data_IF_718192605826
#
_entry.id   IF_718192605826
#
_cell.length_a   1.000
_cell.length_b   1.000
_cell.length_c   1.000
_cell.angle_alpha   90.00
_cell.angle_beta   90.00
_cell.angle_gamma   90.00
#
_symmetry.space_group_name_H-M   'P 1'
#
loop_
_entity.id
_entity.type
_entity.pdbx_description
1 polymer ?
#
# COMPACT_ATOMS: atom_id res chain seq x y z
N UNK A 1 -56.80 -22.98 -16.64
CA UNK A 1 -55.92 -23.43 -16.09
C UNK A 1 -54.57 -22.62 -15.99
N UNK A 2 -54.76 -21.27 -15.57
CA UNK A 2 -53.18 -20.27 -15.59
C UNK A 2 -52.66 -20.61 -14.49
N UNK A 3 -51.17 -21.01 -14.66
CA UNK A 3 -50.24 -22.09 -13.66
C UNK A 3 -49.67 -20.44 -13.09
N UNK A 4 -49.57 -20.32 -11.41
CA UNK A 4 -48.91 -19.15 -11.23
C UNK A 4 -47.21 -18.92 -11.10
N UNK A 5 -46.89 -18.85 -12.14
CA UNK A 5 -45.34 -18.09 -12.55
C UNK A 5 -45.41 -16.80 -11.77
N UNK A 6 -45.75 -16.13 -10.76
CA UNK A 6 -45.08 -14.96 -10.78
C UNK A 6 -44.66 -15.31 -9.20
N UNK A 7 -45.13 -16.05 -8.27
CA UNK A 7 -44.20 -16.55 -7.58
C UNK A 7 -43.08 -17.10 -7.51
N UNK A 8 -42.51 -17.65 -8.41
CA UNK A 8 -41.33 -18.13 -8.74
C UNK A 8 -40.45 -17.06 -8.96
N UNK A 9 -40.76 -15.88 -9.51
CA UNK A 9 -39.78 -14.97 -10.37
C UNK A 9 -38.97 -13.72 -8.65
N UNK A 10 -40.34 -13.51 -7.88
CA UNK A 10 -39.74 -12.67 -6.97
C UNK A 10 -39.29 -13.55 -6.08
N UNK A 11 -39.37 -14.75 -5.75
CA UNK A 11 -38.45 -15.53 -5.30
C UNK A 11 -36.85 -16.05 -5.79
N UNK A 12 -36.83 -16.44 -7.14
CA UNK A 12 -35.81 -16.53 -7.76
C UNK A 12 -35.06 -14.40 -7.33
N UNK A 13 -35.58 -13.52 -7.51
CA UNK A 13 -35.33 -12.38 -7.47
C UNK A 13 -34.27 -12.18 -6.05
N UNK A 14 -35.21 -12.80 -4.76
CA UNK A 14 -34.23 -12.18 -3.43
C UNK A 14 -33.26 -13.50 -3.57
N UNK A 15 -33.36 -14.99 -4.03
CA UNK A 15 -32.33 -15.67 -3.84
C UNK A 15 -30.82 -15.44 -4.69
N UNK A 16 -31.13 -15.08 -6.12
CA UNK A 16 -29.80 -14.75 -6.94
C UNK A 16 -29.71 -13.55 -6.96
N UNK A 17 -29.42 -12.48 -6.26
CA UNK A 17 -29.39 -11.21 -6.76
C UNK A 17 -28.27 -10.96 -8.13
N UNK A 18 -29.16 -10.55 -9.06
CA UNK A 18 -28.38 -10.23 -10.34
C UNK A 18 -27.33 -9.27 -10.25
N UNK A 19 -26.00 -9.90 -11.25
CA UNK A 19 -25.11 -9.28 -10.49
C UNK A 19 -24.33 -9.73 -9.44
N UNK A 20 -23.79 -10.72 -9.04
CA UNK A 20 -22.87 -11.25 -8.08
C UNK A 20 -21.88 -11.32 -8.76
N UNK A 21 -20.74 -11.16 -8.03
CA UNK A 21 -19.18 -10.84 -8.42
C UNK A 21 -18.55 -12.20 -7.34
N UNK A 22 -18.58 -11.87 -6.13
CA UNK A 22 -17.84 -12.54 -5.21
C UNK A 22 -17.99 -12.31 -3.66
N UNK A 23 -16.92 -13.14 -2.83
CA UNK A 23 -17.01 -12.72 -1.54
C UNK A 23 -15.95 -12.74 -1.23
N UNK A 24 -15.66 -11.80 -0.52
CA UNK A 24 -14.46 -11.82 1.09
C UNK A 24 -14.13 -12.58 1.49
N UNK A 25 -13.37 -12.65 2.80
CA UNK A 25 -12.52 -13.45 3.77
C UNK A 25 -13.86 -13.37 4.93
N UNK A 26 -14.35 -12.45 5.11
CA UNK A 26 -15.16 -12.16 6.17
C UNK A 26 -16.70 -12.69 5.96
N UNK A 27 -16.71 -13.11 4.35
CA UNK A 27 -18.34 -13.52 3.73
C UNK A 27 -19.15 -12.12 3.44
N UNK A 28 -18.65 -11.18 2.96
CA UNK A 28 -19.40 -9.92 2.75
C UNK A 28 -19.49 -10.44 1.31
N UNK A 29 -21.00 -10.06 0.43
CA UNK A 29 -21.06 -10.54 -0.81
C UNK A 29 -20.44 -9.02 -1.62
N UNK A 30 -20.23 -9.69 -2.55
CA UNK A 30 -19.98 -7.74 -3.74
C UNK A 30 -20.71 -8.41 -4.87
N UNK A 31 -21.43 -6.86 -5.57
CA UNK A 31 -22.83 -7.06 -6.64
C UNK A 31 -22.20 -6.23 -7.45
N UNK A 32 -22.01 -6.20 -8.74
CA UNK A 32 -21.88 -5.08 -9.84
C UNK A 32 -23.17 -5.60 -10.65
N UNK A 33 -24.31 -3.81 -10.47
CA UNK A 33 -25.21 -3.77 -11.62
C UNK A 33 -24.93 -3.15 -12.98
N UNK A 34 -25.30 -3.32 -14.06
CA UNK A 34 -25.51 -2.27 -15.03
C UNK A 34 -26.15 -0.99 -14.67
N UNK A 35 -26.12 0.25 -15.36
CA UNK A 35 -26.84 1.24 -14.40
C UNK A 35 -28.16 1.04 -15.71
N UNK A 36 -29.73 0.97 -15.49
CA UNK A 36 -30.65 1.30 -16.15
C UNK A 36 -30.81 2.59 -17.01
N UNK A 37 -30.18 3.86 -16.86
CA UNK A 37 -30.24 4.94 -17.43
C UNK A 37 -28.44 4.45 -18.40
N UNK A 38 -28.05 3.63 -18.37
CA UNK A 38 -26.91 3.44 -19.66
C UNK A 38 -26.82 3.95 -21.13
N UNK A 39 -28.58 3.84 -21.69
CA UNK A 39 -29.25 4.08 -22.84
C UNK A 39 -29.11 5.74 -22.57
N UNK A 40 -29.08 6.77 -21.60
CA UNK A 40 -29.33 7.86 -21.38
C UNK A 40 -27.85 9.04 -20.97
N UNK A 41 -27.19 8.21 -21.64
CA UNK A 41 -25.57 9.00 -21.27
C UNK A 41 -24.67 8.53 -20.34
N UNK A 42 -25.68 7.57 -18.88
CA UNK A 42 -24.78 7.28 -17.79
C UNK A 42 -24.09 6.02 -18.14
N UNK A 43 -22.76 5.74 -18.19
CA UNK A 43 -22.22 4.13 -18.62
C UNK A 43 -21.70 3.38 -17.50
N UNK A 44 -21.61 4.55 -16.15
CA UNK A 44 -20.97 3.64 -14.99
C UNK A 44 -22.17 2.65 -14.42
N UNK A 45 -21.00 1.34 -14.82
CA UNK A 45 -22.06 0.19 -13.39
C UNK A 45 -22.13 0.66 -12.08
N UNK A 46 -22.81 0.11 -11.34
CA UNK A 46 -23.29 0.13 -9.58
C UNK A 46 -22.85 -0.81 -9.14
N UNK A 47 -21.13 -0.78 -8.37
CA UNK A 47 -21.07 -1.58 -7.58
C UNK A 47 -21.62 -1.54 -5.90
N UNK A 48 -21.79 -2.40 -5.34
CA UNK A 48 -22.14 -2.54 -4.04
C UNK A 48 -21.85 -3.92 -2.97
N UNK A 49 -21.70 -3.71 -1.60
CA UNK A 49 -21.85 -4.80 -0.71
C UNK A 49 -22.65 -4.82 -0.44
N UNK A 50 -23.48 -6.50 0.29
CA UNK A 50 -24.27 -6.76 1.25
C UNK A 50 -22.86 -7.89 2.33
N UNK A 51 -23.34 -6.71 3.38
CA UNK A 51 -22.62 -7.33 4.77
C UNK A 51 -22.99 -8.78 5.32
N UNK A 52 -22.23 -9.46 5.63
CA UNK A 52 -22.85 -10.62 6.51
C UNK A 52 -23.61 -10.34 7.61
N UNK A 53 -23.23 -9.78 8.45
CA UNK A 53 -23.99 -9.62 9.53
C UNK A 53 -24.52 -8.13 9.49
N UNK A 54 -25.88 -7.54 9.87
CA UNK A 54 -26.74 -6.47 10.06
C UNK A 54 -25.39 -5.11 10.85
N UNK A 55 -24.88 -5.72 11.93
CA UNK A 55 -23.93 -4.89 13.16
C UNK A 55 -22.62 -4.38 12.07
N UNK A 56 -22.23 -5.02 11.19
CA UNK A 56 -21.03 -5.14 10.36
C UNK A 56 -20.94 -3.87 9.26
N UNK A 57 -22.22 -3.57 8.94
CA UNK A 57 -22.83 -2.21 8.37
C UNK A 57 -22.65 -0.99 9.51
N UNK A 58 -22.94 -1.02 10.71
CA UNK A 58 -22.87 0.08 11.45
C UNK A 58 -21.20 0.43 11.71
N UNK A 59 -20.59 -0.99 11.58
CA UNK A 59 -19.59 -0.79 12.58
C UNK A 59 -18.45 -0.13 11.28
N UNK A 60 -18.79 -0.87 9.87
CA UNK A 60 -18.06 0.31 9.18
C UNK A 60 -18.22 1.40 9.02
N UNK A 61 -19.34 2.08 9.24
CA UNK A 61 -19.85 3.21 8.93
C UNK A 61 -19.30 4.16 9.85
N UNK A 62 -19.14 3.43 11.07
CA UNK A 62 -18.43 3.92 12.06
C UNK A 62 -16.64 4.30 12.20
N UNK A 63 -16.28 3.34 11.65
CA UNK A 63 -15.10 3.35 10.90
C UNK A 63 -14.32 2.17 12.22
N UNK A 64 -15.10 1.66 12.41
CA UNK A 64 -14.47 0.39 13.96
C UNK A 64 -14.05 -0.72 12.91
N UNK A 65 -14.71 -1.14 12.06
CA UNK A 65 -14.62 -2.20 10.97
C UNK A 65 -14.07 -1.81 9.32
N UNK A 66 -13.13 -2.18 8.84
CA UNK A 66 -12.81 -1.74 7.71
C UNK A 66 -12.99 -3.31 6.27
N UNK A 67 -13.87 -2.77 5.25
CA UNK A 67 -13.38 -3.62 4.55
C UNK A 67 -11.87 -3.62 3.98
N UNK A 68 -11.57 -5.21 2.93
CA UNK A 68 -10.53 -4.97 2.15
C UNK A 68 -10.24 -4.25 1.37
N UNK A 69 -8.89 -3.62 1.62
CA UNK A 69 -8.62 -2.51 0.64
C UNK A 69 -9.32 -2.77 -0.83
N UNK A 70 -8.59 -4.13 -1.28
CA UNK A 70 -8.25 -4.89 -2.61
C UNK A 70 -10.29 -4.56 -2.96
N UNK A 71 -10.96 -4.95 -2.61
CA UNK A 71 -12.49 -4.37 -2.81
C UNK A 71 -13.14 -3.14 -2.30
N UNK A 72 -12.45 -2.06 -1.53
CA UNK A 72 -13.06 -1.09 -1.45
C UNK A 72 -12.52 -0.22 -2.68
N UNK A 73 -11.05 -0.72 -3.02
CA UNK A 73 -10.35 0.24 -4.38
C UNK A 73 -11.48 -0.57 -5.50
N UNK A 74 -12.05 -1.57 -5.27
CA UNK A 74 -13.15 -2.25 -6.56
C UNK A 74 -14.41 -1.48 -6.23
N UNK A 75 -14.72 -1.24 -5.21
CA UNK A 75 -16.17 -0.94 -5.02
C UNK A 75 -15.96 1.18 -5.26
N UNK A 76 -14.84 1.22 -5.15
CA UNK A 76 -14.27 3.24 -5.63
C UNK A 76 -14.44 3.02 -6.96
N UNK A 77 -14.62 1.99 -8.09
CA UNK A 77 -14.08 1.70 -9.15
C UNK A 77 -12.84 2.02 -9.97
N UNK A 78 -11.74 2.54 -8.52
CA UNK A 78 -10.69 2.68 -9.06
C UNK A 78 -9.54 0.92 -9.56
N UNK A 79 -10.10 0.14 -9.18
CA UNK A 79 -9.83 -1.35 -9.87
C UNK A 79 -10.83 -1.51 -10.64
N UNK A 80 -10.28 -2.43 -11.78
CA UNK A 80 -11.56 -2.77 -12.79
C UNK A 80 -12.08 -4.11 -12.43
N UNK A 81 -11.07 -5.08 -12.25
CA UNK A 81 -11.56 -6.44 -11.86
C UNK A 81 -11.91 -6.42 -10.19
N UNK A 82 -12.78 -7.34 -9.74
CA UNK A 82 -12.45 -8.09 -8.55
C UNK A 82 -11.73 -8.61 -8.33
N UNK A 83 -10.93 -8.67 -6.87
CA UNK A 83 -9.70 -9.14 -6.14
C UNK A 83 -10.37 -11.29 -6.35
N UNK A 84 -9.14 -11.56 -6.39
CA UNK A 84 -9.46 -12.98 -6.01
C UNK A 84 -9.18 -13.38 -4.49
N UNK A 85 -9.67 -14.56 -4.28
CA UNK A 85 -9.74 -15.13 -2.81
C UNK A 85 -7.96 -15.33 -2.12
N UNK A 86 -7.48 -15.52 -3.26
CA UNK A 86 -6.03 -16.20 -3.05
C UNK A 86 -4.93 -14.57 -2.72
N UNK A 87 -5.52 -13.73 -3.47
CA UNK A 87 -4.72 -12.09 -3.64
C UNK A 87 -5.39 -11.92 -1.93
N UNK A 88 -6.41 -11.82 -1.56
CA UNK A 88 -7.02 -11.19 0.00
C UNK A 88 -5.85 -12.17 1.21
N UNK A 89 -5.67 -13.42 0.64
CA UNK A 89 -5.06 -14.28 1.60
C UNK A 89 -3.45 -14.19 1.71
N UNK A 90 -3.31 -13.53 0.18
CA UNK A 90 -1.89 -13.41 0.62
C UNK A 90 -1.24 -11.73 0.90
N UNK A 91 -2.47 -11.29 0.76
CA UNK A 91 -2.25 -9.79 1.61
C UNK A 91 -2.18 -9.35 3.42
N UNK A 92 -3.35 -10.36 3.68
CA UNK A 92 -3.35 -11.03 5.04
C UNK A 92 -1.83 -11.44 5.75
N UNK A 93 -1.24 -12.40 4.95
CA UNK A 93 0.19 -13.15 5.38
C UNK A 93 1.36 -11.75 4.90
N UNK A 94 1.34 -11.12 4.04
CA UNK A 94 2.11 -9.57 3.80
C UNK A 94 1.56 -8.65 5.08
N UNK A 95 0.50 -8.25 5.43
CA UNK A 95 -0.14 -7.68 6.59
C UNK A 95 0.86 -8.14 7.73
N UNK A 96 0.50 -9.27 8.12
CA UNK A 96 1.55 -9.81 9.58
C UNK A 96 2.85 -9.95 8.96
N UNK A 97 3.60 -9.96 8.37
CA UNK A 97 4.58 -9.81 8.09
C UNK A 97 5.60 -8.31 8.53
N UNK A 98 4.32 -7.79 8.24
CA UNK A 98 4.84 -6.20 7.84
C UNK A 98 4.92 -5.68 9.94
N UNK A 99 3.34 -5.91 10.08
CA UNK A 99 3.24 -5.69 12.02
C UNK A 99 4.29 -6.17 12.71
N UNK A 100 4.84 -7.51 12.22
CA UNK A 100 5.99 -8.24 13.07
C UNK A 100 7.16 -7.55 12.79
N UNK A 101 7.86 -7.21 11.69
CA UNK A 101 9.02 -6.70 11.20
C UNK A 101 8.77 -4.82 11.64
N UNK A 102 7.78 -4.79 11.91
CA UNK A 102 7.16 -3.28 12.56
C UNK A 102 7.50 -3.52 13.84
N UNK A 103 7.02 -4.09 14.96
CA UNK A 103 7.21 -4.53 16.04
C UNK A 103 8.82 -4.91 16.56
N UNK A 104 9.54 -5.54 15.85
CA UNK A 104 11.28 -5.58 16.10
C UNK A 104 11.75 -4.44 15.52
N UNK A 105 11.44 -3.34 14.87
CA UNK A 105 11.89 -2.35 14.94
C UNK A 105 11.68 -1.43 15.81
N UNK A 106 10.42 -1.33 16.06
CA UNK A 106 9.65 -0.49 17.48
C UNK A 106 10.79 -1.12 18.84
N UNK A 107 11.13 -2.13 18.94
CA UNK A 107 11.79 -2.98 20.17
C UNK A 107 12.94 -2.42 19.96
N UNK A 108 13.75 -2.40 18.89
CA UNK A 108 15.03 -2.05 18.73
C UNK A 108 15.36 -0.45 19.01
N UNK A 109 14.19 0.36 18.64
CA UNK A 109 13.78 1.76 18.68
C UNK A 109 13.97 2.26 20.44
N UNK A 110 13.16 1.15 20.90
CA UNK A 110 13.07 1.57 22.32
C UNK A 110 14.27 1.28 23.09
N UNK A 111 15.15 0.39 22.93
CA UNK A 111 16.39 -0.10 23.60
C UNK A 111 17.17 0.56 23.41
N UNK A 112 17.20 1.29 22.35
CA UNK A 112 17.98 2.31 21.78
C UNK A 112 18.10 4.10 22.76
N UNK A 113 16.89 3.99 22.81
CA UNK A 113 16.49 5.21 23.43
C UNK A 113 16.48 4.92 24.74
N UNK A 114 16.31 3.69 25.18
CA UNK A 114 16.60 3.53 27.35
C UNK A 114 18.42 3.83 26.92
N UNK A 115 19.18 3.36 26.12
CA UNK A 115 20.65 3.42 26.28
C UNK A 115 20.83 4.46 26.19
N UNK A 116 20.48 5.73 25.65
CA UNK A 116 20.73 7.15 25.36
C UNK A 116 20.72 7.64 26.45
N UNK A 117 19.27 7.50 27.08
CA UNK A 117 18.62 8.04 28.54
C UNK A 117 19.60 7.88 29.20
N UNK A 118 20.05 6.31 29.67
CA UNK A 118 20.62 6.59 30.76
C UNK A 118 22.15 6.67 30.51
N UNK A 119 23.08 7.13 29.43
CA UNK A 119 24.42 8.01 28.75
C UNK A 119 23.90 9.70 29.48
N UNK A 120 23.09 10.44 29.34
CA UNK A 120 22.10 11.49 29.21
C UNK A 120 22.13 11.72 30.89
N UNK A 121 21.69 10.63 31.69
CA UNK A 121 21.11 11.21 33.05
C UNK A 121 22.45 10.45 33.83
N UNK A 122 23.60 9.54 33.08
CA UNK A 122 24.87 9.74 33.84
C UNK A 122 25.82 11.19 33.50
N UNK A 123 25.45 11.70 32.48
CA UNK A 123 26.11 12.96 32.24
C UNK A 123 25.82 13.95 32.64
N UNK A 124 24.22 14.12 33.12
CA UNK A 124 23.45 15.24 33.98
C UNK A 124 23.71 15.08 35.49
N UNK A 125 24.77 14.93 36.01
CA UNK A 125 25.24 15.53 37.37
C UNK A 125 25.37 17.52 37.26
N UNK A 126 24.82 18.00 36.37
CA UNK A 126 24.95 19.18 36.47
C UNK A 126 23.96 19.96 35.02
N UNK A 127 23.23 21.00 35.88
CA UNK A 127 22.67 21.89 34.32
C UNK A 127 20.99 21.27 34.11
N UNK A 128 19.90 20.93 35.48
CA UNK A 128 18.78 21.64 34.82
C UNK A 128 18.40 22.74 33.54
N UNK A 129 17.78 22.33 32.68
CA UNK A 129 16.95 23.73 32.40
C UNK A 129 16.00 22.77 31.77
N UNK A 130 14.89 23.68 32.39
CA UNK A 130 13.54 23.57 32.20
C UNK A 130 12.85 24.12 31.02
N UNK A 131 12.48 23.14 29.51
CA UNK A 131 11.73 23.49 29.09
C UNK A 131 10.43 22.96 28.92
N UNK A 132 9.52 23.49 29.85
CA UNK A 132 8.35 22.92 29.97
C UNK A 132 7.35 23.58 29.07
N UNK A 133 7.43 23.05 27.97
CA UNK A 133 6.14 23.52 26.99
C UNK A 133 4.65 23.71 27.33
N UNK A 134 4.57 24.45 27.91
CA UNK A 134 2.83 24.90 28.21
C UNK A 134 2.30 25.08 27.33
N UNK A 135 1.40 24.19 26.38
CA UNK A 135 0.85 24.95 25.26
C UNK A 135 -0.41 26.37 25.83
N UNK A 136 0.10 27.38 25.05
CA UNK A 136 -0.20 28.64 25.74
C UNK A 136 -1.57 28.42 24.45
N UNK A 137 -3.11 28.50 24.47
CA UNK A 137 -4.17 28.68 23.65
C UNK A 137 -4.12 29.91 23.05
N UNK A 138 -3.96 29.95 21.97
CA UNK A 138 -4.60 31.55 21.00
C UNK A 138 -5.39 30.95 20.08
N UNK A 139 -6.22 32.06 20.00
CA UNK A 139 -7.72 31.72 18.91
C UNK A 139 -7.13 32.62 17.70
N UNK A 140 -8.04 31.87 17.06
CA UNK A 140 -8.63 32.42 14.94
C UNK A 140 -7.78 33.47 15.53
N UNK A 141 -7.26 34.55 14.56
CA UNK A 141 -8.21 34.77 13.12
C UNK A 141 -6.99 34.31 11.41
N UNK A 142 -8.11 34.61 10.89
CA UNK A 142 -7.89 34.03 9.37
C UNK A 142 -7.37 35.61 8.92
N UNK A 143 -5.94 35.28 8.71
CA UNK A 143 -5.29 35.45 6.67
C UNK A 143 -4.03 34.92 6.06
N UNK A 144 -3.96 34.69 5.20
CA UNK A 144 -2.48 34.29 4.11
C UNK A 144 -1.21 34.32 4.72
N UNK A 145 -0.55 33.57 4.08
CA UNK A 145 0.57 33.66 3.12
C UNK A 145 1.70 32.93 3.79
N UNK A 146 1.55 31.43 3.22
CA UNK A 146 2.93 30.81 2.45
C UNK A 146 4.22 31.03 3.07
N UNK A 147 5.22 30.50 3.74
CA UNK A 147 6.23 29.77 3.02
C UNK A 147 6.93 29.45 4.33
N UNK A 148 7.37 27.80 4.02
CA UNK A 148 8.59 26.89 4.55
C UNK A 148 8.95 27.03 5.92
N UNK A 149 9.52 25.50 6.17
CA UNK A 149 10.57 24.76 6.77
C UNK A 149 10.48 24.47 8.05
N UNK A 150 10.39 23.15 8.32
CA UNK A 150 10.88 22.64 9.04
C UNK A 150 11.74 21.31 9.21
N UNK A 151 13.22 21.33 8.81
CA UNK A 151 13.48 19.92 8.68
C UNK A 151 14.19 19.35 10.41
N UNK A 152 13.96 18.14 10.36
CA UNK A 152 14.55 17.48 11.86
C UNK A 152 15.48 16.20 10.93
N UNK A 153 16.39 16.56 11.19
CA UNK A 153 17.40 15.27 10.73
C UNK A 153 18.11 14.39 12.16
N UNK A 154 17.83 13.30 11.78
CA UNK A 154 18.85 11.89 12.78
C UNK A 154 19.21 10.87 11.83
N UNK A 155 20.65 10.80 12.00
CA UNK A 155 21.31 9.82 11.10
C UNK A 155 21.92 8.78 12.26
N UNK A 156 21.68 7.44 11.44
CA UNK A 156 22.44 6.01 11.84
C UNK A 156 22.70 5.47 10.65
N UNK A 157 24.05 5.08 11.03
CA UNK A 157 25.57 4.23 9.91
C UNK A 157 25.35 3.22 10.65
N UNK A 158 25.35 2.28 9.65
CA UNK A 158 25.73 1.10 9.57
C UNK A 158 26.93 0.30 9.01
N UNK A 159 27.60 -0.57 9.13
CA UNK A 159 29.17 -1.03 8.27
C UNK A 159 28.77 -1.75 7.62
N UNK A 160 29.87 -1.93 6.96
CA UNK A 160 29.94 -3.00 5.70
C UNK A 160 30.77 -3.95 6.02
N UNK A 161 30.26 -5.16 5.55
CA UNK A 161 31.02 -6.27 4.99
C UNK A 161 30.93 -6.85 3.76
N UNK A 162 32.27 -6.90 3.42
CA UNK A 162 32.27 -7.25 1.64
C UNK A 162 32.98 -8.51 1.59
N UNK A 163 33.22 -9.05 0.06
CA UNK A 163 32.61 -11.01 -0.22
C UNK A 163 33.74 -11.34 -0.71
N UNK A 164 33.66 -12.95 -1.14
CA UNK A 164 33.60 -13.55 -2.09
C UNK A 164 35.09 -14.42 -1.94
N UNK A 165 35.93 -15.48 -2.82
CA UNK A 165 35.32 -16.05 -4.28
C UNK A 165 35.61 -17.22 -4.45
N UNK A 166 36.03 -18.22 -5.40
CA UNK A 166 34.89 -18.50 -6.65
C UNK A 166 34.81 -19.77 -7.15
N UNK A 167 34.34 -20.21 -8.16
CA UNK A 167 34.76 -21.18 -9.30
C UNK A 167 34.09 -22.35 -9.48
N UNK A 168 33.63 -22.76 -10.38
CA UNK A 168 33.65 -22.96 -11.84
C UNK A 168 32.97 -23.73 -12.92
N UNK A 169 33.05 -23.33 -14.85
CA UNK A 169 32.43 -23.90 -15.65
C UNK A 169 32.25 -25.02 -16.61
N UNK A 170 31.13 -25.07 -17.71
CA UNK A 170 31.62 -25.69 -19.03
C UNK A 170 29.55 -26.37 -19.24
N UNK A 171 29.50 -25.97 -20.76
CA UNK A 171 30.23 -26.13 -22.32
C UNK A 171 28.73 -26.85 -22.93
N UNK A 172 28.58 -26.07 -24.45
CA UNK A 172 27.17 -26.67 -25.56
C UNK A 172 27.83 -27.22 -25.94
N UNK A 173 27.59 -27.79 -27.25
CA UNK A 173 27.22 -28.08 -28.27
C UNK A 173 25.89 -27.57 -29.06
N UNK A 174 26.55 -27.21 -30.65
CA UNK A 174 24.89 -26.81 -31.56
C UNK A 174 24.97 -27.90 -32.61
N UNK A 175 23.91 -27.49 -33.44
CA UNK A 175 24.31 -27.53 -34.81
C UNK A 175 23.26 -26.70 -36.27
N UNK A 176 23.48 -25.74 -36.45
CA UNK A 176 23.59 -25.36 -38.07
C UNK A 176 22.25 -25.43 -38.74
N UNK A 177 22.34 -24.83 -40.36
CA UNK A 177 21.60 -23.83 -40.30
C UNK A 177 20.75 -23.43 -41.83
N UNK A 178 19.47 -23.05 -41.92
CA UNK A 178 19.24 -22.21 -42.95
C UNK A 178 18.44 -21.03 -43.03
N UNK A 179 18.56 -20.30 -44.24
CA UNK A 179 18.94 -18.80 -44.71
C UNK A 179 17.93 -18.01 -44.80
N UNK A 180 17.95 -16.29 -44.73
CA UNK A 180 17.72 -15.49 -45.03
C UNK A 180 16.82 -14.25 -43.67
N UNK A 181 17.82 -13.59 -43.29
CA UNK A 181 17.34 -11.78 -43.45
C UNK A 181 18.75 -11.32 -42.60
N UNK A 182 19.73 -10.13 -43.83
CA UNK A 182 20.28 -9.38 -42.47
C UNK A 182 19.04 -8.00 -41.44
N UNK A 183 19.99 -8.16 -40.69
CA UNK A 183 19.25 -7.70 -39.59
C UNK A 183 21.28 -7.14 -39.28
N UNK A 184 21.25 -5.84 -38.95
CA UNK A 184 22.13 -5.58 -38.32
C UNK A 184 22.32 -5.40 -36.33
N UNK A 185 22.91 -6.21 -36.09
CA UNK A 185 23.32 -6.71 -34.69
C UNK A 185 24.01 -5.54 -33.80
N UNK A 186 22.33 -4.90 -33.48
CA UNK A 186 22.80 -3.79 -32.03
C UNK A 186 22.93 -4.60 -31.10
N UNK A 187 24.61 -4.19 -31.40
CA UNK A 187 25.22 -4.96 -29.54
C UNK A 187 24.15 -4.45 -28.65
N UNK A 188 23.86 -5.32 -27.91
CA UNK A 188 23.53 -5.39 -26.42
C UNK A 188 24.58 -4.31 -25.39
N UNK A 189 24.36 -3.02 -24.95
CA UNK A 189 25.42 -2.87 -23.92
C UNK A 189 26.08 -3.61 -22.77
N UNK A 190 27.03 -3.63 -23.07
CA UNK A 190 27.82 -4.20 -21.54
C UNK A 190 27.21 -3.80 -20.30
N UNK A 191 26.42 -4.77 -19.46
CA UNK A 191 26.20 -4.36 -18.31
C UNK A 191 27.93 -3.74 -17.49
N UNK A 192 27.65 -2.27 -17.23
CA UNK A 192 28.75 -1.70 -16.21
C UNK A 192 28.90 -2.47 -14.92
N UNK A 193 30.39 -2.27 -14.61
CA UNK A 193 30.89 -2.60 -13.59
C UNK A 193 29.98 -1.99 -12.31
N UNK A 194 29.48 -3.27 -11.24
CA UNK A 194 28.80 -3.07 -10.36
C UNK A 194 28.98 -2.05 -9.11
N UNK A 195 29.47 -0.88 -9.71
CA UNK A 195 29.19 0.38 -8.85
C UNK A 195 28.45 1.25 -7.97
N UNK A 196 27.12 0.53 -8.59
CA UNK A 196 26.01 1.59 -8.04
C UNK A 196 26.27 1.81 -6.30
N UNK A 197 26.32 2.69 -6.36
CA UNK A 197 26.42 3.93 -5.01
C UNK A 197 25.26 4.87 -4.83
N UNK A 198 24.34 4.62 -3.89
CA UNK A 198 23.46 5.42 -3.56
C UNK A 198 24.00 7.19 -3.34
N UNK A 199 23.39 7.71 -4.31
CA UNK A 199 23.55 9.01 -4.32
C UNK A 199 22.84 9.95 -2.94
N UNK A 200 23.68 10.55 -1.75
CA UNK A 200 23.55 10.69 -0.89
C UNK A 200 22.40 11.97 -1.07
N UNK A 201 20.69 11.84 -0.68
CA UNK A 201 19.81 13.19 -0.77
C UNK A 201 19.94 13.95 -0.37
N UNK A 202 20.43 15.06 -1.53
CA UNK A 202 20.71 16.69 -1.08
C UNK A 202 19.76 17.16 -1.47
N UNK A 203 18.77 18.13 -0.77
CA UNK A 203 17.82 19.24 -1.27
C UNK A 203 18.09 20.10 -1.89
N UNK A 204 17.66 20.58 -3.06
CA UNK A 204 17.63 21.89 -3.56
C UNK A 204 17.16 23.02 -2.88
N UNK A 205 17.92 23.56 -2.18
CA UNK A 205 17.62 24.98 -1.42
C UNK A 205 17.20 26.10 -2.36
N UNK A 206 16.13 26.57 -2.26
CA UNK A 206 15.34 27.00 -3.47
C UNK A 206 15.60 28.58 -2.74
N UNK A 207 16.71 29.32 -3.68
CA UNK A 207 16.88 30.77 -3.61
C UNK A 207 15.42 31.66 -4.09
N UNK A 208 14.60 31.75 -2.83
CA UNK A 208 13.98 33.02 -3.22
C UNK A 208 14.77 34.21 -4.08
N UNK A 209 14.87 34.70 -5.67
CA UNK A 209 15.04 36.22 -5.50
C UNK A 209 14.00 37.10 -5.09
N UNK A 210 14.70 38.13 -4.16
CA UNK A 210 13.73 38.87 -3.90
C UNK A 210 12.79 39.96 -4.88
#
# INVERSE_FOLDING_TARGET
MSKPTFFRNLWRRVWNPTGFVGKDLEGNSYYERSNPLRNAGYSRSKRSVTYRNQDDMWNYIGGSKRLPIQWSAWLAHTRTNPPSVQELQMDLIRQHRVQHNAALIEASFQQERAQLRLQDGASSGTSSTSSEFQPSQIQDPLSNSTANSASSSSPSLAPKVSPAPPSESKAIPNPEPSPGAHRPATSLPKTGSDEWQPESWAPKLRIRRG
#
